data_IF_654150221229
#
_entry.id   IF_654150221229
#
_cell.length_a   1.000
_cell.length_b   1.000
_cell.length_c   1.000
_cell.angle_alpha   90.00
_cell.angle_beta   90.00
_cell.angle_gamma   90.00
#
_symmetry.space_group_name_H-M   'P 1'
#
loop_
_entity.id
_entity.type
_entity.pdbx_description
1 polymer ?
#
# COMPACT_ATOMS: atom_id res chain seq x y z
N UNK A 1 -3.42 19.46 9.54
CA UNK A 1 -4.87 19.43 9.71
C UNK A 1 -5.19 17.95 9.39
N UNK A 2 -4.83 17.60 7.56
CA UNK A 2 -5.19 16.53 6.73
C UNK A 2 -4.69 15.32 7.35
N UNK A 3 -3.57 15.04 7.98
CA UNK A 3 -3.16 13.98 8.55
C UNK A 3 -3.73 13.77 9.85
N UNK A 4 -4.14 14.56 10.93
CA UNK A 4 -4.78 14.06 11.83
C UNK A 4 -6.45 13.32 11.72
N UNK A 5 -6.95 14.34 11.12
CA UNK A 5 -8.20 13.84 10.37
C UNK A 5 -8.19 12.54 9.62
N UNK A 6 -7.15 12.44 9.10
CA UNK A 6 -7.06 11.20 8.28
C UNK A 6 -6.98 9.89 9.29
N UNK A 7 -6.04 10.26 10.18
CA UNK A 7 -5.96 9.25 11.47
C UNK A 7 -6.68 8.94 11.89
N UNK A 8 -7.66 9.63 12.83
CA UNK A 8 -9.25 9.27 13.04
C UNK A 8 -10.14 8.63 12.07
N UNK A 9 -9.73 8.66 10.42
CA UNK A 9 -10.52 7.30 9.96
C UNK A 9 -10.29 6.11 9.79
N UNK A 10 -10.86 4.92 9.72
CA UNK A 10 -10.56 3.78 9.05
C UNK A 10 -10.40 3.92 7.44
N UNK A 11 -10.61 5.01 6.65
CA UNK A 11 -10.67 4.59 5.18
C UNK A 11 -9.72 4.92 4.46
N UNK A 12 -9.65 3.88 3.50
CA UNK A 12 -8.20 3.86 2.62
C UNK A 12 -7.65 5.34 2.21
N UNK A 13 -6.22 5.19 2.26
CA UNK A 13 -5.69 7.11 1.80
C UNK A 13 -4.82 6.60 0.80
N UNK A 14 -4.78 7.59 0.04
CA UNK A 14 -4.09 7.48 -1.59
C UNK A 14 -2.98 9.10 -0.86
N UNK A 15 -1.72 8.32 -0.78
CA UNK A 15 -0.93 9.35 -0.74
C UNK A 15 -0.16 10.15 -2.76
N UNK A 16 -0.53 11.07 -2.79
CA UNK A 16 0.56 11.27 -4.08
C UNK A 16 1.35 12.95 -3.91
N UNK A 17 2.58 11.90 -4.88
CA UNK A 17 4.26 13.01 -5.31
C UNK A 17 4.95 12.32 -5.45
N UNK A 18 5.80 12.94 -6.43
CA UNK A 18 7.35 12.42 -6.90
C UNK A 18 7.94 11.87 -5.66
N UNK A 19 8.83 10.88 -6.28
CA UNK A 19 9.81 9.97 -5.50
C UNK A 19 10.52 10.53 -4.75
N UNK A 20 10.82 10.24 -3.30
CA UNK A 20 11.94 10.89 -2.35
C UNK A 20 10.79 11.98 -1.62
N UNK A 21 9.66 12.23 -2.11
CA UNK A 21 9.11 13.22 -0.62
C UNK A 21 8.72 13.20 0.41
N UNK A 22 8.86 11.43 0.56
CA UNK A 22 8.65 10.82 2.41
C UNK A 22 6.84 10.87 2.14
N UNK A 23 6.76 9.60 1.48
CA UNK A 23 5.22 9.18 1.21
C UNK A 23 5.36 8.38 2.28
N UNK A 24 6.38 7.42 2.63
CA UNK A 24 6.37 6.25 4.29
C UNK A 24 5.95 7.24 5.15
N UNK A 25 6.90 8.07 5.52
CA UNK A 25 6.85 9.22 6.67
C UNK A 25 5.28 9.85 7.14
N UNK A 26 4.86 10.03 6.02
CA UNK A 26 3.62 10.08 5.70
C UNK A 26 2.24 9.11 6.22
N UNK A 27 2.44 7.94 5.47
CA UNK A 27 1.54 6.64 6.08
C UNK A 27 1.91 6.72 7.50
N UNK A 28 3.02 6.49 8.16
CA UNK A 28 3.43 6.13 9.39
C UNK A 28 2.79 7.19 10.22
N UNK A 29 3.11 8.18 10.20
CA UNK A 29 2.31 9.64 10.85
C UNK A 29 0.44 9.48 10.59
N UNK A 30 0.37 8.87 9.39
CA UNK A 30 -1.28 8.65 9.72
C UNK A 30 -1.50 7.40 10.52
N UNK A 31 -1.11 6.07 10.92
CA UNK A 31 -0.65 4.92 11.61
C UNK A 31 -0.73 5.53 12.87
N UNK A 32 0.33 6.07 13.15
CA UNK A 32 0.47 6.42 14.79
C UNK A 32 -0.57 7.47 15.50
N UNK A 33 -1.31 8.05 14.59
CA UNK A 33 -2.42 8.94 14.73
C UNK A 33 -3.99 8.38 14.69
N UNK A 34 -3.99 6.56 14.58
CA UNK A 34 -5.09 5.96 14.37
C UNK A 34 -5.47 5.24 15.37
N UNK A 35 -6.48 4.51 15.60
CA UNK A 35 -6.77 3.53 16.57
C UNK A 35 -6.19 2.13 16.57
N UNK A 36 -5.53 2.12 15.10
CA UNK A 36 -4.55 1.08 15.12
C UNK A 36 -2.91 1.11 15.39
N UNK A 37 -2.79 2.36 15.78
CA UNK A 37 -1.26 2.87 16.35
C UNK A 37 -0.54 1.69 17.12
N UNK A 38 -1.16 0.49 17.86
CA UNK A 38 -0.59 -0.16 18.74
C UNK A 38 -0.78 -1.33 17.53
N UNK A 39 -1.01 -2.10 16.82
CA UNK A 39 -1.14 -2.79 15.92
C UNK A 39 0.03 -2.99 14.79
N UNK A 40 0.18 -3.47 13.95
CA UNK A 40 1.95 -3.66 13.23
C UNK A 40 1.27 -2.16 11.73
N UNK A 41 2.37 -2.16 11.61
CA UNK A 41 2.60 -1.47 10.59
C UNK A 41 3.29 -2.09 9.69
N UNK A 42 3.05 -2.64 8.65
CA UNK A 42 3.89 -3.31 7.04
C UNK A 42 3.58 -2.66 6.06
N UNK A 43 4.97 -2.53 5.53
CA UNK A 43 5.30 -1.72 4.60
C UNK A 43 5.31 -2.51 3.13
N UNK A 44 5.39 -2.54 2.12
CA UNK A 44 5.75 -3.27 0.66
C UNK A 44 6.13 -2.43 -0.18
N UNK A 45 7.08 -2.12 -1.16
CA UNK A 45 7.11 -1.40 -2.47
C UNK A 45 6.86 -2.36 -3.53
N UNK A 46 5.81 -1.82 -4.32
CA UNK A 46 5.48 -2.71 -5.24
C UNK A 46 5.97 -2.75 -6.54
N UNK A 47 7.34 -1.62 -6.65
CA UNK A 47 8.00 -2.00 -8.00
C UNK A 47 9.35 -2.74 -7.23
N UNK A 48 9.43 -3.02 -6.13
CA UNK A 48 10.87 -3.75 -5.45
C UNK A 48 11.18 -5.16 -5.77
N UNK A 49 9.86 -5.70 -6.42
CA UNK A 49 9.63 -6.92 -6.90
C UNK A 49 9.48 -7.98 -8.02
N UNK A 50 10.10 -9.00 -8.80
CA UNK A 50 9.43 -9.78 -10.13
C UNK A 50 7.91 -10.08 -9.53
N UNK A 51 6.91 -9.68 -10.57
CA UNK A 51 5.69 -10.30 -9.86
C UNK A 51 5.40 -11.79 -9.50
N UNK A 52 5.76 -12.39 -9.72
CA UNK A 52 5.69 -13.79 -8.94
C UNK A 52 6.15 -13.80 -7.03
N UNK A 53 7.32 -12.75 -7.24
CA UNK A 53 7.53 -12.03 -5.62
C UNK A 53 6.83 -11.50 -5.26
N UNK A 54 6.25 -10.54 -6.01
CA UNK A 54 5.48 -9.54 -5.29
C UNK A 54 3.95 -10.06 -4.64
N UNK A 55 3.38 -11.02 -5.57
CA UNK A 55 2.25 -11.68 -5.09
C UNK A 55 2.35 -12.72 -4.05
N UNK A 56 3.59 -13.35 -4.11
CA UNK A 56 3.91 -14.40 -2.92
C UNK A 56 3.88 -13.18 -1.32
N UNK A 57 4.86 -12.17 -0.92
CA UNK A 57 4.62 -11.25 -0.45
C UNK A 57 3.64 -10.41 0.03
N UNK A 58 2.75 -10.51 -0.88
CA UNK A 58 1.46 -9.78 -0.69
C UNK A 58 -0.24 -10.41 -0.31
N UNK A 59 0.17 -11.69 -0.53
CA UNK A 59 -1.17 -12.30 -0.47
C UNK A 59 -0.50 -13.68 0.28
N UNK A 60 1.20 -14.31 0.57
CA UNK A 60 1.01 -15.31 1.49
C UNK A 60 1.36 -16.12 -0.16
N UNK A 61 1.99 -17.61 -0.09
CA UNK A 61 1.85 -18.72 -0.25
C UNK A 61 1.47 -20.08 0.53
N UNK A 62 0.76 -21.44 -0.28
CA UNK A 62 1.04 -22.60 0.51
C UNK A 62 2.55 -23.18 0.24
N UNK A 63 3.11 -23.81 0.85
CA UNK A 63 4.28 -24.96 0.36
C UNK A 63 3.80 -25.95 -0.79
N UNK A 64 4.78 -25.47 -2.13
CA UNK A 64 4.47 -26.35 -3.18
C UNK A 64 3.45 -25.84 -4.07
N UNK A 65 3.32 -24.58 -3.71
CA UNK A 65 2.24 -23.80 -4.90
C UNK A 65 2.77 -23.22 -5.92
N UNK A 66 4.12 -22.89 -5.99
CA UNK A 66 5.13 -23.41 -7.13
C UNK A 66 6.77 -23.59 -6.86
N UNK A 67 7.27 -23.76 -8.07
CA UNK A 67 9.20 -24.04 -8.18
C UNK A 67 9.61 -22.95 -7.04
N UNK A 68 10.20 -23.69 -6.06
CA UNK A 68 10.93 -22.84 -4.88
C UNK A 68 10.19 -22.83 -3.74
N UNK A 69 8.23 -22.85 -3.90
CA UNK A 69 8.13 -22.85 -2.88
C UNK A 69 8.09 -24.25 -1.50
N UNK A 70 9.38 -24.07 -1.36
CA UNK A 70 9.34 -25.27 0.05
C UNK A 70 8.83 -25.65 1.38
N UNK A 71 8.54 -24.12 1.76
CA UNK A 71 7.69 -23.50 3.18
C UNK A 71 6.43 -22.66 2.61
N UNK A 72 5.47 -22.89 3.61
CA UNK A 72 4.40 -21.91 3.95
C UNK A 72 4.97 -20.32 4.10
N UNK A 73 4.35 -19.47 3.36
CA UNK A 73 4.73 -18.28 3.23
C UNK A 73 3.44 -16.83 3.85
N UNK A 74 3.92 -16.38 4.86
CA UNK A 74 2.69 -15.80 5.36
C UNK A 74 2.64 -14.65 4.91
N UNK A 75 2.11 -13.86 3.75
CA UNK A 75 1.95 -12.48 3.19
C UNK A 75 1.91 -11.40 4.04
N UNK A 76 2.20 -9.81 3.70
CA UNK A 76 1.81 -8.54 4.26
C UNK A 76 0.32 -9.04 4.50
N UNK A 77 -0.68 -9.11 3.83
CA UNK A 77 -2.01 -8.74 4.52
C UNK A 77 -2.18 -9.61 5.82
N UNK A 78 -1.83 -11.15 5.88
CA UNK A 78 -1.86 -11.31 7.28
C UNK A 78 -1.01 -10.78 8.33
N UNK A 79 0.41 -10.53 7.84
CA UNK A 79 1.36 -9.96 8.64
C UNK A 79 0.64 -8.47 9.84
N UNK A 80 -0.16 -7.59 8.21
CA UNK A 80 -0.90 -6.18 8.76
C UNK A 80 -1.98 -6.63 9.47
N UNK A 81 -2.64 -7.41 9.72
CA UNK A 81 -3.82 -8.06 10.61
C UNK A 81 -4.03 -7.25 11.72
N UNK A 82 -5.45 -6.25 11.98
CA UNK A 82 -5.70 -5.21 12.82
C UNK A 82 -4.84 -4.00 12.72
N UNK A 83 -3.68 -4.22 11.62
CA UNK A 83 -3.09 -2.59 11.33
C UNK A 83 -3.50 -2.29 10.59
N UNK A 84 -2.38 -1.48 10.11
CA UNK A 84 -2.22 -1.01 8.93
C UNK A 84 -1.07 -1.87 7.53
N UNK A 85 -1.54 -1.67 6.50
CA UNK A 85 -0.46 -1.96 5.47
C UNK A 85 -0.37 -0.51 4.66
N UNK A 86 1.15 -0.32 4.15
CA UNK A 86 1.39 0.41 3.14
C UNK A 86 1.75 -0.01 2.32
N UNK A 87 1.27 0.10 0.96
CA UNK A 87 1.83 -0.25 -0.55
C UNK A 87 1.99 1.21 -0.99
N UNK A 88 3.60 0.85 -1.37
CA UNK A 88 4.05 2.35 -1.80
C UNK A 88 4.27 1.92 -3.94
N UNK A 89 4.50 2.54 -4.44
CA UNK A 89 4.09 2.79 -6.14
C UNK A 89 3.35 1.82 -6.33
N UNK A 90 1.53 1.78 -5.43
CA UNK A 90 0.66 1.18 -6.13
C UNK A 90 -0.14 1.32 -7.73
N UNK A 91 0.84 2.15 -8.44
CA UNK A 91 0.59 2.35 -9.60
C UNK A 91 1.44 1.22 -10.93
N UNK A 92 2.24 0.59 -9.96
CA UNK A 92 3.21 -0.56 -10.64
C UNK A 92 2.76 -1.63 -10.22
N UNK A 93 1.59 -1.70 -9.64
CA UNK A 93 1.20 -2.98 -9.34
C UNK A 93 0.76 -3.66 -10.57
N UNK A 94 1.07 -5.24 -10.57
CA UNK A 94 0.24 -6.26 -12.12
C UNK A 94 -0.65 -6.08 -12.05
N UNK A 95 -1.85 -5.34 -13.23
CA UNK A 95 -3.21 -5.93 -13.64
C UNK A 95 -3.95 -7.28 -12.56
N UNK A 96 -3.24 -8.31 -12.51
CA UNK A 96 -3.93 -9.75 -12.02
C UNK A 96 -3.84 -9.45 -10.64
N UNK A 97 -3.03 -8.71 -10.14
CA UNK A 97 -2.88 -8.61 -8.40
C UNK A 97 -3.69 -7.42 -8.05
N UNK A 98 -3.87 -6.50 -9.38
CA UNK A 98 -5.15 -5.43 -8.90
C UNK A 98 -6.52 -5.97 -8.20
N UNK A 99 -6.49 -6.81 -9.35
CA UNK A 99 -7.80 -7.60 -9.28
C UNK A 99 -7.91 -8.24 -8.15
N UNK A 100 -6.77 -8.93 -7.32
CA UNK A 100 -6.87 -9.42 -6.12
C UNK A 100 -6.96 -8.61 -5.05
N UNK A 101 -6.25 -7.39 -4.89
CA UNK A 101 -5.75 -6.49 -3.77
C UNK A 101 -8.07 -5.62 -3.76
N UNK A 102 -8.40 -5.90 -4.93
CA UNK A 102 -9.62 -5.20 -4.97
C UNK A 102 -10.62 -5.80 -4.03
N UNK A 103 -10.60 -7.52 -4.64
CA UNK A 103 -11.25 -8.31 -3.76
C UNK A 103 -10.91 -7.87 -2.21
N UNK A 104 -9.88 -7.75 -1.82
CA UNK A 104 -9.33 -8.22 -0.46
C UNK A 104 -10.20 -6.43 0.08
N UNK A 105 -9.90 -5.36 -0.61
CA UNK A 105 -10.90 -4.38 -0.07
C UNK A 105 -12.29 -4.64 0.32
N UNK A 106 -13.00 -5.05 -0.72
CA UNK A 106 -14.24 -5.29 -0.64
C UNK A 106 -14.64 -5.95 0.54
N UNK A 107 -14.08 -7.87 1.00
CA UNK A 107 -14.42 -8.39 1.49
C UNK A 107 -13.87 -9.30 2.76
N UNK A 108 -12.56 -8.17 2.98
CA UNK A 108 -11.60 -8.13 4.03
C UNK A 108 -10.87 -9.86 4.13
N UNK A 109 -10.89 -10.41 2.99
CA UNK A 109 -10.34 -12.00 3.12
C UNK A 109 -9.90 -12.01 1.52
N UNK A 110 -8.46 -12.87 1.90
CA UNK A 110 -7.27 -12.80 1.05
C UNK A 110 -7.45 -14.70 0.88
N UNK A 111 -6.96 -15.12 -0.60
CA UNK A 111 -6.78 -16.31 -1.17
C UNK A 111 -4.52 -16.57 -1.02
N UNK A 112 -4.53 -17.17 -0.75
CA UNK A 112 -2.84 -17.43 -0.92
C UNK A 112 -2.61 -18.38 -1.92
N UNK A 113 -1.64 -18.02 -2.76
CA UNK A 113 -1.12 -18.37 -3.68
C UNK A 113 -1.41 -20.21 -3.23
N UNK A 114 -1.86 -20.53 -4.87
CA UNK A 114 -2.00 -22.14 -4.56
C UNK A 114 -2.81 -23.10 -3.44
N UNK A 115 -3.52 -21.98 -2.33
CA UNK A 115 -4.54 -22.06 -1.51
C UNK A 115 -5.91 -22.20 -2.19
N UNK A 116 -6.46 -22.89 -1.30
CA UNK A 116 -8.09 -23.11 -1.72
C UNK A 116 -8.93 -22.19 -0.18
N UNK A 117 -8.34 -22.04 0.57
CA UNK A 117 -9.33 -21.53 1.76
C UNK A 117 -8.75 -19.96 1.89
N UNK A 118 -10.14 -19.10 2.24
CA UNK A 118 -9.90 -18.25 2.61
C UNK A 118 -9.29 -17.37 3.89
N UNK A 119 -8.44 -16.49 3.79
CA UNK A 119 -7.60 -15.91 5.46
C UNK A 119 -8.84 -14.71 5.37
N UNK A 120 -9.24 -14.61 7.04
CA UNK A 120 -10.06 -13.25 7.05
C UNK A 120 -8.72 -12.10 7.57
N UNK A 121 -8.55 -11.14 6.96
CA UNK A 121 -7.88 -10.19 7.29
C UNK A 121 -8.70 -8.58 7.37
N UNK A 122 -8.30 -7.63 8.57
CA UNK A 122 -8.89 -6.67 9.27
C UNK A 122 -7.80 -5.80 8.82
N UNK A 123 -7.53 -5.32 7.79
CA UNK A 123 -6.38 -4.16 7.76
C UNK A 123 -6.00 -3.10 6.81
N UNK A 124 -6.16 -2.08 7.65
CA UNK A 124 -6.55 -0.70 6.53
C UNK A 124 -5.56 -0.44 5.84
N UNK A 125 -5.91 0.38 4.63
CA UNK A 125 -4.73 0.66 3.80
C UNK A 125 -4.57 1.51 3.34
N UNK A 126 -3.02 1.98 3.18
CA UNK A 126 -2.49 3.46 3.15
C UNK A 126 -1.96 3.16 1.93
N UNK A 127 -2.09 3.47 0.52
CA UNK A 127 -1.25 3.79 -0.87
C UNK A 127 -0.66 4.96 -1.11
N UNK A 128 0.03 4.97 -1.76
CA UNK A 128 1.04 5.58 -2.45
C UNK A 128 1.18 5.26 -3.69
N UNK A 129 1.49 6.68 -4.35
CA UNK A 129 1.96 6.51 -6.01
C UNK A 129 2.84 7.98 -6.25
N UNK A 130 3.81 7.94 -7.15
CA UNK A 130 4.48 9.23 -8.11
C UNK A 130 3.45 9.06 -9.34
N UNK A 131 2.55 8.07 -9.72
CA UNK A 131 1.74 8.22 -10.94
C UNK A 131 1.00 8.92 -11.36
N UNK A 132 0.26 9.16 -12.67
CA UNK A 132 -1.34 9.69 -12.54
C UNK A 132 -1.75 8.36 -12.86
N UNK A 133 -2.60 7.57 -11.72
CA UNK A 133 -3.64 6.73 -12.20
C UNK A 133 -4.63 7.18 -12.97
N UNK A 134 -5.02 8.17 -12.98
CA UNK A 134 -6.43 8.34 -14.16
C UNK A 134 -6.08 7.81 -15.84
N UNK A 135 -4.42 8.47 -16.12
CA UNK A 135 -3.58 8.53 -17.20
C UNK A 135 -3.77 6.55 -17.09
N UNK A 136 -3.41 6.10 -16.22
CA UNK A 136 -2.34 4.64 -16.24
C UNK A 136 -4.29 3.46 -16.35
N UNK A 137 -5.14 4.29 -16.21
CA UNK A 137 -6.55 3.89 -15.88
C UNK A 137 -7.37 3.83 -17.74
N UNK A 138 -6.82 4.84 -18.23
CA UNK A 138 -7.13 5.24 -19.68
C UNK A 138 -6.82 3.90 -20.72
N UNK A 139 -5.29 3.83 -20.25
CA UNK A 139 -3.99 2.95 -20.56
C UNK A 139 -4.47 1.78 -20.61
N UNK A 140 -5.47 1.35 -19.64
CA UNK A 140 -5.56 0.23 -19.33
C UNK A 140 -4.51 -0.55 -18.81
N UNK A 141 -3.15 0.24 -17.81
CA UNK A 141 -2.52 -0.29 -16.89
C UNK A 141 -3.47 -0.70 -15.38
N UNK A 142 -4.02 0.11 -14.82
CA UNK A 142 -4.90 0.18 -13.54
C UNK A 142 -6.24 -0.16 -13.64
N UNK A 143 -6.98 -0.51 -13.11
CA UNK A 143 -8.15 -0.81 -13.22
C UNK A 143 -8.85 0.20 -12.65
N UNK A 144 -10.28 0.48 -13.29
CA UNK A 144 -10.91 2.01 -13.21
C UNK A 144 -11.67 1.73 -11.72
N UNK A 145 -11.85 0.28 -11.17
CA UNK A 145 -12.71 -0.08 -10.06
C UNK A 145 -11.77 0.16 -8.92
N UNK A 146 -10.76 -0.27 -9.17
CA UNK A 146 -9.62 -0.37 -7.98
C UNK A 146 -9.59 1.40 -7.75
N UNK A 147 -9.19 2.10 -8.70
CA UNK A 147 -8.99 3.61 -8.75
C UNK A 147 -10.00 4.42 -8.13
N UNK A 148 -10.85 3.89 -8.53
CA UNK A 148 -11.99 4.30 -7.42
C UNK A 148 -12.43 3.77 -6.37
N UNK A 149 -11.77 2.80 -6.03
CA UNK A 149 -11.81 2.23 -4.74
C UNK A 149 -10.82 2.86 -3.37
N UNK A 150 -9.69 3.11 -3.86
CA UNK A 150 -8.40 3.89 -3.42
C UNK A 150 -8.42 5.46 -3.35
N UNK A 151 -9.37 6.05 -4.11
CA UNK A 151 -9.56 7.89 -4.69
C UNK A 151 -10.66 7.94 -3.29
N UNK A 152 -10.34 7.54 -2.36
CA UNK A 152 -11.38 7.92 -1.05
C UNK A 152 -11.00 9.29 -0.38
N UNK A 153 -9.83 9.45 0.22
CA UNK A 153 -8.97 10.33 1.03
C UNK A 153 -7.59 10.51 0.38
N UNK A 154 -7.59 11.67 -0.51
CA UNK A 154 -6.25 12.04 -1.41
C UNK A 154 -5.22 12.64 -0.18
N UNK A 155 -4.09 12.28 -0.09
CA UNK A 155 -3.14 13.56 0.58
C UNK A 155 -2.02 13.77 -0.90
N UNK A 156 -1.78 15.19 -1.05
CA UNK A 156 -1.01 14.94 -2.21
C UNK A 156 0.01 15.81 -1.24
N UNK A 157 1.17 15.52 -1.69
CA UNK A 157 2.90 16.11 -1.24
C UNK A 157 2.97 16.64 -1.99
N UNK A 158 3.70 18.24 -1.79
CA UNK A 158 4.35 18.70 -2.81
C UNK A 158 5.49 18.55 -3.11
N UNK A 159 6.27 18.59 -4.29
CA UNK A 159 8.15 18.53 -4.49
C UNK A 159 8.58 19.78 -3.51
N UNK A 160 10.00 18.93 -3.53
CA UNK A 160 10.88 19.82 -2.16
C UNK A 160 10.93 21.09 -3.23
N UNK A 161 10.91 21.45 -4.78
CA UNK A 161 11.31 22.82 -5.11
C UNK A 161 9.45 23.43 -4.86
N UNK A 162 8.92 22.91 -4.44
CA UNK A 162 7.37 23.82 -4.18
C UNK A 162 7.21 23.95 -2.53
N UNK A 163 8.44 23.40 -1.69
CA UNK A 163 8.53 23.79 -0.33
C UNK A 163 9.78 23.79 0.22
N UNK A 164 10.62 25.41 -0.49
CA UNK A 164 12.24 25.40 -0.56
C UNK A 164 12.39 25.58 1.10
N UNK A 165 11.58 26.00 1.97
CA UNK A 165 11.77 26.31 3.25
C UNK A 165 12.12 25.35 4.10
N UNK A 166 11.77 24.27 3.96
CA UNK A 166 11.75 22.86 4.48
C UNK A 166 13.35 22.29 4.09
N UNK A 167 13.88 22.81 3.18
CA UNK A 167 15.26 22.73 2.95
C UNK A 167 16.48 22.88 3.80
N UNK A 168 16.43 23.87 4.35
CA UNK A 168 17.67 23.95 5.28
C UNK A 168 17.09 22.80 6.64
N UNK A 169 16.30 22.76 7.24
CA UNK A 169 15.65 21.96 7.98
C UNK A 169 15.81 20.51 7.93
N UNK A 170 15.82 20.12 6.72
CA UNK A 170 16.17 18.81 5.65
C UNK A 170 17.27 18.59 5.69
N UNK A 171 18.07 19.37 5.63
CA UNK A 171 19.77 19.41 5.68
C UNK A 171 20.50 19.33 6.75
N UNK A 172 20.21 19.76 8.01
CA UNK A 172 20.27 19.35 9.15
C UNK A 172 19.96 18.36 9.64
N UNK A 173 18.91 17.69 9.51
CA UNK A 173 18.50 16.30 10.24
C UNK A 173 19.49 15.28 9.79
N UNK A 174 19.95 15.78 8.24
CA UNK A 174 21.00 14.26 7.38
C UNK A 174 22.30 14.75 7.79
N UNK A 175 22.98 15.55 8.64
CA UNK A 175 24.28 15.88 8.72
C UNK A 175 24.61 15.47 9.90
#
# INVERSE_FOLDING_TARGET
QTIEQAGRSNLTILVQGESGTGKELVARAIHSRSDRRANPFVAMNCAALPESLAESELFGHEKGSFTGANERHVGCFERAHKGTLFLDEIGELPLPMQGKLLRVLEQGEIVRVGGEGTVKVDVRLVAATNRDLEARVREGEFRQDLYYRLQVVIIALPSLRDRREDIPLLAEHFL
#
